data_IF_635620347600
#
_entry.id   IF_635620347600
#
_cell.length_a   1.000
_cell.length_b   1.000
_cell.length_c   1.000
_cell.angle_alpha   90.00
_cell.angle_beta   90.00
_cell.angle_gamma   90.00
#
_symmetry.space_group_name_H-M   'P 1'
#
loop_
_entity.id
_entity.type
_entity.pdbx_description
1 polymer ?
#
# COMPACT_ATOMS: atom_id res chain seq x y z
N UNK A 1 -3.71 23.52 18.08
CA UNK A 1 -3.87 22.22 17.64
C UNK A 1 -3.30 21.21 18.06
N UNK A 2 -4.19 19.64 18.94
CA UNK A 2 -3.61 18.29 19.03
C UNK A 2 -2.35 17.97 18.25
N UNK A 3 -1.67 17.24 18.49
CA UNK A 3 -0.61 16.55 18.10
C UNK A 3 -1.09 15.07 17.21
N UNK A 4 -1.92 14.67 18.52
CA UNK A 4 -2.58 13.67 18.25
C UNK A 4 -3.56 13.80 16.86
N UNK A 5 -4.17 15.28 16.81
CA UNK A 5 -5.06 15.29 15.68
C UNK A 5 -4.31 15.05 14.44
N UNK A 6 -3.10 16.04 14.45
CA UNK A 6 -2.36 15.96 13.07
C UNK A 6 -2.06 13.96 12.66
N UNK A 7 -1.69 13.59 14.07
CA UNK A 7 -1.26 12.27 13.48
C UNK A 7 -2.09 11.35 13.14
N UNK A 8 -3.44 11.69 13.65
CA UNK A 8 -4.67 10.72 13.32
C UNK A 8 -4.74 11.25 11.57
N UNK A 9 -5.10 12.17 11.40
CA UNK A 9 -5.36 12.55 9.75
C UNK A 9 -3.97 12.40 8.77
N UNK A 10 -2.65 12.38 8.71
CA UNK A 10 -1.82 12.12 8.70
C UNK A 10 -1.63 10.91 8.12
N UNK A 11 -1.77 9.95 9.35
CA UNK A 11 -2.17 8.39 9.41
C UNK A 11 -3.57 8.01 8.09
N UNK A 12 -4.39 8.76 8.00
CA UNK A 12 -5.68 8.53 7.05
C UNK A 12 -5.45 8.58 5.93
N UNK A 13 -4.91 9.75 5.49
CA UNK A 13 -4.19 10.60 4.55
C UNK A 13 -2.97 9.23 3.65
N UNK A 14 -2.60 8.81 4.78
CA UNK A 14 -1.25 7.72 4.07
C UNK A 14 -1.89 6.46 3.94
N UNK A 15 -3.20 5.87 4.73
CA UNK A 15 -4.12 4.94 3.93
C UNK A 15 -4.55 5.10 3.31
N UNK A 16 -5.22 6.34 2.35
CA UNK A 16 -5.96 6.01 1.13
C UNK A 16 -4.74 6.02 0.41
N UNK A 17 -3.47 7.09 0.42
CA UNK A 17 -2.47 6.87 -0.39
C UNK A 17 -2.29 5.51 -0.84
N UNK A 18 -1.74 4.83 0.40
CA UNK A 18 -1.87 3.33 0.06
C UNK A 18 -2.49 2.46 -0.54
N UNK A 19 -3.99 2.64 -0.06
CA UNK A 19 -5.00 1.93 -1.48
C UNK A 19 -4.93 2.45 -2.78
N UNK A 20 -4.62 3.70 -2.89
CA UNK A 20 -4.20 4.49 -4.45
C UNK A 20 -2.87 3.58 -5.33
N UNK A 21 -1.94 3.53 -4.22
CA UNK A 21 -0.69 3.32 -5.16
C UNK A 21 -0.79 1.89 -4.95
N UNK A 22 -1.34 0.82 -4.45
CA UNK A 22 -1.55 -0.29 -4.65
C UNK A 22 -2.67 -0.90 -6.22
N UNK A 23 -3.96 -0.04 -6.12
CA UNK A 23 -4.87 0.09 -7.00
C UNK A 23 -4.28 0.69 -8.81
N UNK A 24 -3.10 1.31 -9.02
CA UNK A 24 -2.87 1.81 -9.49
C UNK A 24 -2.20 0.75 -10.36
N UNK A 25 -1.37 -0.03 -9.86
CA UNK A 25 -0.09 -0.85 -10.60
C UNK A 25 -0.78 -1.82 -11.40
N UNK A 26 -0.27 -2.22 -12.28
CA UNK A 26 -0.78 -3.18 -13.43
C UNK A 26 -0.46 -4.73 -13.10
N UNK A 27 -0.18 -5.42 -11.74
CA UNK A 27 0.07 -6.57 -10.96
C UNK A 27 -1.35 -7.23 -10.60
N UNK A 28 -1.17 -8.62 -10.65
CA UNK A 28 -2.13 -9.85 -10.34
C UNK A 28 -2.85 -8.92 -9.20
N UNK A 29 -4.30 -9.73 -9.55
CA UNK A 29 -5.62 -9.22 -8.72
C UNK A 29 -5.12 -9.57 -7.01
N UNK A 30 -4.85 -11.11 -6.90
CA UNK A 30 -4.35 -11.89 -5.66
C UNK A 30 -3.50 -11.16 -4.80
N UNK A 31 -2.32 -10.15 -5.59
CA UNK A 31 -1.14 -9.63 -4.55
C UNK A 31 -1.72 -8.44 -4.60
N UNK A 32 -3.04 -6.97 -4.94
CA UNK A 32 -3.56 -6.45 -4.79
C UNK A 32 -4.30 -6.42 -3.44
N UNK A 33 -5.02 -7.49 -3.19
CA UNK A 33 -6.09 -7.91 -2.27
C UNK A 33 -5.22 -8.31 -0.89
N UNK A 34 -4.57 -8.85 -0.98
CA UNK A 34 -3.60 -9.47 0.00
C UNK A 34 -3.27 -8.08 0.68
N UNK A 35 -2.38 -6.84 -0.17
CA UNK A 35 -2.10 -5.89 0.59
C UNK A 35 -3.21 -4.85 0.61
N UNK A 36 -4.18 -4.59 0.22
CA UNK A 36 -5.28 -3.66 0.47
C UNK A 36 -6.10 -4.61 1.59
N UNK A 37 -6.13 -5.95 2.09
CA UNK A 37 -6.87 -6.24 3.25
C UNK A 37 -5.84 -5.61 4.38
N UNK A 38 -4.29 -6.13 4.55
CA UNK A 38 -3.87 -6.33 5.29
C UNK A 38 -3.48 -4.80 5.84
N UNK A 39 -3.53 -3.20 4.85
CA UNK A 39 -3.65 -2.11 5.31
C UNK A 39 -4.75 -1.59 5.93
N UNK A 40 -6.00 -2.23 5.23
CA UNK A 40 -7.23 -1.50 5.46
C UNK A 40 -7.46 -2.35 7.08
N UNK A 41 -7.24 -3.55 7.15
CA UNK A 41 -7.28 -4.38 8.76
C UNK A 41 -6.53 -3.40 9.82
N UNK A 42 -5.15 -3.29 9.44
CA UNK A 42 -4.28 -2.80 10.22
C UNK A 42 -3.94 -1.53 10.00
N UNK A 43 -4.42 -0.43 9.80
CA UNK A 43 -3.88 1.04 9.54
C UNK A 43 -2.29 1.68 10.09
N UNK A 44 -2.03 1.10 11.15
CA UNK A 44 -0.42 1.21 11.63
C UNK A 44 0.57 -0.11 11.00
N UNK A 45 0.09 -0.62 10.88
CA UNK A 45 1.12 -1.84 11.09
C UNK A 45 1.14 -2.40 9.86
N UNK A 46 -0.10 -2.44 8.90
CA UNK A 46 -0.09 -2.98 7.46
C UNK A 46 0.24 -1.82 6.39
N UNK A 47 0.08 -0.75 6.81
CA UNK A 47 0.50 0.84 5.99
C UNK A 47 2.38 0.43 6.31
N UNK A 48 2.69 0.08 7.41
CA UNK A 48 4.26 0.10 8.11
C UNK A 48 4.74 -0.94 6.68
N UNK A 49 4.21 -2.20 7.02
CA UNK A 49 4.16 -3.46 6.30
C UNK A 49 4.68 -3.43 5.16
N UNK A 50 3.45 -2.52 4.12
CA UNK A 50 3.09 -2.11 3.04
C UNK A 50 3.99 -1.43 2.62
N UNK A 51 4.76 -0.47 2.81
CA UNK A 51 5.85 0.48 2.76
C UNK A 51 7.53 -0.20 2.48
N UNK A 52 7.39 -0.90 3.71
CA UNK A 52 8.48 -1.91 3.67
C UNK A 52 8.85 -2.60 3.22
N UNK A 53 7.94 -3.72 2.83
CA UNK A 53 7.48 -5.55 2.20
C UNK A 53 6.34 -4.60 0.85
N UNK A 54 5.59 -4.45 0.52
CA UNK A 54 4.54 -4.41 -0.15
C UNK A 54 4.77 -3.91 -1.66
N UNK A 55 5.45 -2.29 -1.32
CA UNK A 55 5.40 -1.53 -2.29
C UNK A 55 6.77 -1.80 -2.98
N UNK A 56 7.68 -2.24 -2.16
CA UNK A 56 9.13 -3.20 -2.85
C UNK A 56 8.48 -3.95 -4.20
N UNK A 57 7.87 -5.12 -3.48
CA UNK A 57 7.41 -6.24 -3.97
C UNK A 57 6.64 -6.20 -5.23
N UNK A 58 5.49 -5.03 -5.03
CA UNK A 58 4.28 -4.55 -6.29
C UNK A 58 5.31 -3.87 -7.54
N UNK A 59 6.44 -2.98 -6.91
CA UNK A 59 7.30 -2.87 -8.19
C UNK A 59 8.24 -3.90 -9.05
N UNK A 60 8.65 -4.76 -8.21
CA UNK A 60 9.37 -5.69 -8.79
C UNK A 60 8.12 -6.76 -10.07
N UNK A 61 6.92 -7.28 -9.44
CA UNK A 61 6.24 -8.00 -10.17
C UNK A 61 5.84 -6.75 -11.51
N UNK A 62 5.72 -5.63 -11.77
CA UNK A 62 5.49 -5.31 -12.32
C UNK A 62 5.84 -4.94 -13.63
N UNK A 63 7.73 -4.80 -12.38
CA UNK A 63 8.72 -5.08 -14.37
C UNK A 63 9.13 -6.54 -14.57
N UNK A 64 8.93 -7.46 -13.59
CA UNK A 64 8.64 -9.00 -14.27
C UNK A 64 7.78 -9.39 -15.52
N UNK A 65 6.85 -9.09 -15.24
CA UNK A 65 5.30 -8.94 -16.28
C UNK A 65 5.84 -7.88 -17.45
N UNK A 66 6.37 -7.08 -17.47
CA UNK A 66 6.75 -5.85 -18.67
C UNK A 66 7.97 -6.47 -19.29
N UNK A 67 8.34 -7.09 -18.89
CA UNK A 67 9.77 -7.94 -19.56
C UNK A 67 9.77 -8.75 -20.48
N UNK A 68 8.66 -9.29 -20.47
CA UNK A 68 8.18 -10.48 -21.47
C UNK A 68 6.97 -10.07 -22.53
N UNK A 69 6.98 -8.95 -22.76
CA UNK A 69 6.33 -8.45 -24.21
C UNK A 69 7.29 -7.40 -24.64
#
# INVERSE_FOLDING_TARGET
>A
MSITRVLAFTLLLLNVWALYDILRRPVDLGSKLMWIVLVWLFPFIGLLLYLLFGRPNLIRAERTGQSQF
#
